data_IF_192776658335
#
_entry.id   IF_192776658335
#
_cell.length_a   1.000
_cell.length_b   1.000
_cell.length_c   1.000
_cell.angle_alpha   90.00
_cell.angle_beta   90.00
_cell.angle_gamma   90.00
#
_symmetry.space_group_name_H-M   'P 1'
#
loop_
_entity.id
_entity.type
_entity.pdbx_description
1 polymer ?
#
# COMPACT_ATOMS: atom_id res chain seq x y z
N UNK A 1 -9.02 -24.40 3.76
CA UNK A 1 -8.96 -23.29 2.91
C UNK A 1 -7.55 -22.76 3.01
N UNK A 2 -7.13 -22.34 2.12
CA UNK A 2 -5.62 -21.52 1.54
C UNK A 2 -6.44 -20.07 2.44
N UNK A 3 -5.64 -18.96 3.41
CA UNK A 3 -5.69 -17.84 3.19
C UNK A 3 -5.37 -17.25 1.45
N UNK A 4 -6.21 -16.52 0.82
CA UNK A 4 -5.85 -16.35 -0.20
C UNK A 4 -4.43 -15.25 0.22
N UNK A 5 -3.29 -15.46 -0.27
CA UNK A 5 -2.17 -14.57 -0.04
C UNK A 5 -2.52 -13.24 -1.13
N UNK A 6 -3.60 -13.02 -1.38
CA UNK A 6 -3.91 -11.76 -1.83
C UNK A 6 -3.71 -10.39 -0.98
N UNK A 7 -2.92 -9.66 -0.90
CA UNK A 7 -2.91 -8.40 -0.09
C UNK A 7 -4.27 -8.13 -0.11
N UNK A 8 -4.83 -7.04 1.13
CA UNK A 8 -6.30 -6.50 0.81
C UNK A 8 -6.14 -5.46 -0.04
N UNK A 9 -7.43 -5.81 -0.66
CA UNK A 9 -7.55 -4.58 -2.06
C UNK A 9 -7.57 -3.59 -1.88
N UNK A 10 -7.83 -3.34 -0.55
CA UNK A 10 -8.07 -1.48 0.25
C UNK A 10 -7.06 -1.35 1.44
N UNK A 11 -5.45 -1.07 1.46
CA UNK A 11 -5.20 -0.95 2.16
C UNK A 11 -4.91 0.75 2.86
N UNK A 12 -4.98 0.87 3.96
CA UNK A 12 -4.74 2.32 4.45
C UNK A 12 -3.59 2.55 3.68
N UNK A 13 -3.12 4.32 3.91
CA UNK A 13 -1.64 4.70 3.48
C UNK A 13 -0.88 4.70 4.31
N UNK A 14 -1.46 4.95 6.09
CA UNK A 14 -0.34 4.90 6.58
C UNK A 14 0.03 3.64 6.97
N UNK A 15 -0.83 2.16 6.52
CA UNK A 15 -0.34 0.80 6.49
C UNK A 15 0.88 0.46 5.18
N UNK A 16 0.00 0.99 4.07
CA UNK A 16 1.35 0.62 3.34
C UNK A 16 2.47 1.31 3.58
N UNK A 17 2.73 2.37 4.20
CA UNK A 17 3.80 3.25 4.67
C UNK A 17 4.48 2.26 5.48
N UNK A 18 4.09 2.24 6.55
CA UNK A 18 4.79 0.85 7.75
C UNK A 18 5.20 -0.53 7.19
N UNK A 19 4.08 -0.62 6.37
CA UNK A 19 4.57 -2.23 5.57
C UNK A 19 6.11 -2.14 4.84
N UNK A 20 6.19 -1.31 3.98
CA UNK A 20 7.03 -0.51 3.01
C UNK A 20 8.01 0.14 4.27
N UNK A 21 8.16 0.32 5.05
CA UNK A 21 9.56 1.42 5.59
C UNK A 21 9.19 2.76 4.82
N UNK A 22 8.34 3.04 4.74
CA UNK A 22 8.41 4.40 3.66
C UNK A 22 7.21 5.52 4.27
N UNK A 23 7.01 6.88 3.77
CA UNK A 23 5.97 7.90 4.36
C UNK A 23 5.39 7.75 3.77
N UNK A 24 4.03 8.08 4.60
CA UNK A 24 2.71 8.54 3.86
C UNK A 24 2.49 9.40 3.03
N UNK A 25 3.45 10.37 2.73
CA UNK A 25 3.49 11.23 1.26
C UNK A 25 4.02 10.60 0.54
N UNK A 26 5.19 9.78 0.76
CA UNK A 26 5.70 8.92 -0.55
C UNK A 26 4.71 7.83 -1.12
N UNK A 27 3.87 7.12 -0.29
CA UNK A 27 2.79 6.40 -0.76
C UNK A 27 1.92 7.22 -1.28
N UNK A 28 1.55 8.38 -1.08
CA UNK A 28 0.83 9.43 -1.88
C UNK A 28 0.85 9.39 -3.32
N UNK A 29 2.28 10.18 -2.99
CA UNK A 29 2.65 10.75 -4.46
C UNK A 29 2.99 9.45 -5.57
N UNK A 30 3.53 8.29 -5.11
CA UNK A 30 3.22 6.92 -6.20
C UNK A 30 2.19 6.68 -6.14
N UNK A 31 0.86 6.83 -6.04
CA UNK A 31 -0.43 6.23 -5.68
C UNK A 31 -0.82 7.61 -7.05
N UNK A 32 -0.28 8.92 -6.66
CA UNK A 32 -0.83 9.69 -7.65
C UNK A 32 -0.13 9.76 -8.82
N UNK A 33 1.09 9.18 -8.82
CA UNK A 33 1.78 9.35 -10.20
C UNK A 33 1.27 7.44 -11.04
N UNK A 34 0.60 6.91 -10.40
CA UNK A 34 -0.15 5.59 -11.44
C UNK A 34 0.93 4.64 -10.55
N UNK A 35 2.52 4.75 -9.84
CA UNK A 35 2.79 3.69 -9.35
C UNK A 35 2.36 2.22 -8.82
N UNK A 36 1.44 3.41 -8.06
CA UNK A 36 0.90 1.98 -7.05
C UNK A 36 -0.55 1.94 -7.17
N UNK A 37 -1.12 0.90 -7.60
CA UNK A 37 -2.77 0.43 -7.41
C UNK A 37 -3.27 0.62 -6.86
#
# INVERSE_FOLDING_TARGET
MHPSLMPPRQVKIGDAAAFVGSTPRAIRHYHGIGLLP
#
